data_IF_204137407563
#
_entry.id   IF_204137407563
#
_cell.length_a   1.000
_cell.length_b   1.000
_cell.length_c   1.000
_cell.angle_alpha   90.00
_cell.angle_beta   90.00
_cell.angle_gamma   90.00
#
_symmetry.space_group_name_H-M   'P 1'
#
loop_
_entity.id
_entity.type
_entity.pdbx_description
1 polymer ?
#
# COMPACT_ATOMS: atom_id res chain seq x y z
N UNK A 1 -32.97 6.39 26.12
CA UNK A 1 -32.19 5.71 26.14
C UNK A 1 -31.15 5.58 24.43
N UNK A 2 -30.53 6.37 24.07
CA UNK A 2 -29.47 6.21 23.06
C UNK A 2 -28.99 4.40 22.84
N UNK A 3 -29.27 3.77 21.67
CA UNK A 3 -29.18 3.03 21.73
C UNK A 3 -27.13 2.84 20.91
N UNK A 4 -26.52 2.59 21.72
CA UNK A 4 -25.11 2.65 20.76
C UNK A 4 -24.73 1.87 19.98
N UNK A 5 -24.60 2.30 19.20
CA UNK A 5 -25.01 1.58 17.86
C UNK A 5 -23.49 0.91 17.45
N UNK A 6 -22.85 -0.13 17.74
CA UNK A 6 -21.79 -0.65 17.28
C UNK A 6 -21.80 -1.80 16.75
N UNK A 7 -20.74 -1.32 15.74
CA UNK A 7 -20.22 -1.52 14.60
C UNK A 7 -20.16 -3.13 14.43
N UNK A 8 -20.53 -3.73 13.25
CA UNK A 8 -21.10 -5.18 12.84
C UNK A 8 -19.57 -5.65 12.66
N UNK A 9 -18.95 -6.50 12.66
CA UNK A 9 -17.94 -7.67 12.25
C UNK A 9 -17.53 -7.07 10.95
N UNK A 10 -18.35 -7.01 9.93
CA UNK A 10 -17.82 -6.52 8.96
C UNK A 10 -17.80 -5.08 9.10
N UNK A 11 -17.69 -4.32 9.71
CA UNK A 11 -17.17 -2.79 9.58
C UNK A 11 -15.97 -2.57 10.28
N UNK A 12 -15.90 -3.54 11.27
CA UNK A 12 -14.03 -3.81 12.01
C UNK A 12 -13.40 -4.33 10.93
N UNK A 13 -13.44 -5.36 9.93
CA UNK A 13 -12.63 -5.87 8.79
C UNK A 13 -12.58 -4.57 8.03
N UNK A 14 -13.59 -4.01 7.72
CA UNK A 14 -13.25 -2.68 6.88
C UNK A 14 -12.11 -1.73 7.36
N UNK A 15 -12.38 -1.39 8.70
CA UNK A 15 -11.58 -0.29 9.48
C UNK A 15 -10.09 -1.10 9.49
N UNK A 16 -9.99 -2.32 9.95
CA UNK A 16 -8.82 -2.37 10.09
C UNK A 16 -8.09 -2.51 9.04
N UNK A 17 -8.62 -2.96 7.39
CA UNK A 17 -7.49 -3.49 6.00
C UNK A 17 -7.57 -1.73 5.65
N UNK A 18 -8.45 -0.94 6.05
CA UNK A 18 -7.99 0.26 6.03
C UNK A 18 -6.77 1.23 6.72
N UNK A 19 -7.04 0.69 7.96
CA UNK A 19 -5.91 1.28 8.74
C UNK A 19 -4.26 0.47 8.76
N UNK A 20 -4.55 -0.56 8.40
CA UNK A 20 -2.78 -1.36 7.68
C UNK A 20 -3.03 -0.24 6.29
N UNK A 21 -3.39 -0.46 5.29
CA UNK A 21 -3.40 0.50 4.10
C UNK A 21 -2.64 1.90 4.27
N UNK A 22 -3.28 2.56 4.98
CA UNK A 22 -2.73 3.85 5.62
C UNK A 22 -1.60 3.70 6.36
N UNK A 23 -1.19 2.93 6.59
CA UNK A 23 -0.54 2.94 7.47
C UNK A 23 1.51 2.19 6.59
N UNK A 24 0.75 1.35 5.98
CA UNK A 24 1.69 0.79 4.32
C UNK A 24 2.33 2.06 3.72
N UNK A 25 1.00 3.09 3.81
CA UNK A 25 1.41 4.34 2.42
C UNK A 25 1.97 5.57 3.54
N UNK A 26 1.91 5.46 4.57
CA UNK A 26 2.67 6.43 5.28
C UNK A 26 4.52 5.81 5.34
N UNK A 27 4.43 4.47 5.62
CA UNK A 27 6.04 4.04 5.79
C UNK A 27 6.78 4.03 4.21
N UNK A 28 5.57 3.82 2.92
CA UNK A 28 6.23 4.50 1.73
C UNK A 28 6.44 5.84 1.88
N UNK A 29 5.74 6.76 1.83
CA UNK A 29 5.64 8.44 1.82
C UNK A 29 7.10 8.87 2.96
N UNK A 30 7.41 8.04 3.77
CA UNK A 30 8.35 8.22 4.81
C UNK A 30 9.69 7.64 4.01
N UNK A 31 9.63 6.62 3.81
CA UNK A 31 10.70 5.99 3.12
C UNK A 31 11.17 6.92 2.06
N UNK A 32 10.10 7.54 1.16
CA UNK A 32 10.44 8.90 0.10
C UNK A 32 11.08 10.03 0.69
N UNK A 33 10.95 10.31 2.10
CA UNK A 33 11.54 11.23 2.09
C UNK A 33 12.97 11.16 2.75
N UNK A 34 13.33 10.00 2.97
CA UNK A 34 14.79 9.64 3.48
C UNK A 34 15.33 9.02 1.98
N UNK A 35 15.02 9.38 0.97
CA UNK A 35 16.05 8.68 -0.13
C UNK A 35 17.39 8.65 0.09
N UNK A 36 17.92 9.96 0.35
CA UNK A 36 19.60 9.72 0.59
C UNK A 36 20.03 9.23 1.71
N UNK A 37 19.30 8.89 2.97
CA UNK A 37 19.89 7.95 4.10
C UNK A 37 18.99 6.15 3.60
N UNK A 38 20.05 5.51 3.11
CA UNK A 38 19.46 4.31 2.18
C UNK A 38 19.01 3.35 3.24
N UNK A 39 19.64 3.35 4.37
CA UNK A 39 19.25 2.18 5.26
C UNK A 39 17.86 3.01 6.16
N UNK A 40 16.96 4.11 6.29
CA UNK A 40 16.20 4.62 6.74
C UNK A 40 15.12 4.30 5.57
N UNK A 41 15.42 4.54 4.56
CA UNK A 41 14.60 4.11 2.96
C UNK A 41 14.03 2.89 3.01
N UNK A 42 15.20 1.71 3.00
CA UNK A 42 14.83 0.69 3.00
C UNK A 42 13.73 -0.12 3.73
N UNK A 43 14.75 0.23 5.31
CA UNK A 43 13.54 -0.16 6.21
C UNK A 43 11.91 0.12 6.07
N UNK A 44 11.95 1.58 5.85
CA UNK A 44 10.23 1.84 5.45
C UNK A 44 9.69 0.98 4.24
N UNK A 45 10.88 0.60 3.31
CA UNK A 45 10.00 0.16 2.04
C UNK A 45 9.59 -1.38 2.79
N UNK A 46 10.51 -2.15 3.52
CA UNK A 46 10.29 -3.46 3.90
C UNK A 46 9.03 -3.10 4.89
N UNK A 47 8.66 -2.37 5.87
CA UNK A 47 7.72 -1.93 6.56
C UNK A 47 6.39 -1.79 5.83
N UNK A 48 6.37 -1.41 4.63
CA UNK A 48 5.65 -1.13 3.68
C UNK A 48 5.02 -2.05 3.46
N UNK A 49 5.89 -3.33 2.64
CA UNK A 49 5.80 -4.26 2.37
C UNK A 49 5.18 -5.30 3.02
N UNK A 50 6.06 -5.74 4.11
CA UNK A 50 4.96 -6.46 5.38
C UNK A 50 3.71 -6.48 6.06
N UNK A 51 3.38 -5.03 6.11
CA UNK A 51 1.97 -4.69 5.99
C UNK A 51 0.90 -4.75 4.90
N UNK A 52 1.76 -4.77 3.70
CA UNK A 52 0.49 -5.16 2.74
C UNK A 52 0.16 -6.74 2.45
N UNK A 53 1.63 -7.19 2.67
CA UNK A 53 1.13 -9.08 2.58
C UNK A 53 0.40 -9.52 3.95
N UNK A 54 0.47 -8.47 4.94
CA UNK A 54 -0.50 -8.93 5.89
C UNK A 54 -1.96 -8.77 5.23
N UNK A 55 -1.85 -7.84 4.57
CA UNK A 55 -3.36 -7.81 3.69
C UNK A 55 -3.51 -9.05 3.13
N UNK A 56 -2.67 -9.30 1.91
CA UNK A 56 -3.30 -10.55 1.29
C UNK A 56 -3.08 -11.68 2.13
N UNK A 57 -2.89 -11.97 3.07
CA UNK A 57 -2.95 -13.24 4.24
C UNK A 57 -4.54 -13.10 4.32
N UNK A 58 -4.34 -11.80 4.76
CA UNK A 58 -6.57 -11.46 5.49
C UNK A 58 -7.23 -11.64 4.12
N UNK A 59 -7.01 -11.13 2.59
CA UNK A 59 -8.16 -11.21 1.70
C UNK A 59 -8.08 -12.59 0.91
N UNK A 60 -6.74 -12.82 0.76
CA UNK A 60 -6.62 -13.85 0.01
C UNK A 60 -6.26 -15.15 0.37
N UNK A 61 -5.67 -15.59 1.62
CA UNK A 61 -5.09 -16.51 2.18
C UNK A 61 -3.53 -16.80 2.21
N UNK A 62 -2.84 -15.92 0.99
CA UNK A 62 -1.59 -16.45 1.23
C UNK A 62 -0.60 -15.17 0.66
N UNK A 63 0.39 -15.05 1.40
CA UNK A 63 1.31 -13.99 0.40
C UNK A 63 1.44 -13.84 -0.98
N UNK A 64 1.69 -13.16 -1.67
CA UNK A 64 1.37 -12.83 -3.38
C UNK A 64 0.04 -13.52 -3.53
N UNK A 65 -0.96 -12.98 -3.09
CA UNK A 65 -2.10 -13.51 -3.50
C UNK A 65 -2.88 -12.32 -4.71
N UNK A 66 -2.64 -10.82 -4.16
CA UNK A 66 -2.85 -9.92 -5.08
C UNK A 66 -1.86 -9.76 -6.28
N UNK A 67 -0.75 -10.47 -6.51
CA UNK A 67 0.00 -10.97 -7.54
C UNK A 67 -0.93 -11.76 -8.68
N UNK A 68 -1.52 -12.50 -8.32
CA UNK A 68 -2.36 -13.49 -8.65
C UNK A 68 -3.82 -12.38 -9.26
N UNK A 69 -4.48 -11.99 -8.84
CA UNK A 69 -5.42 -11.25 -9.38
C UNK A 69 -5.11 -10.08 -9.93
N UNK A 70 -4.03 -9.45 -9.92
CA UNK A 70 -3.36 -8.24 -10.71
C UNK A 70 -1.98 -8.62 -11.85
N UNK A 71 -2.70 -8.80 -12.88
CA UNK A 71 -1.58 -9.19 -14.44
C UNK A 71 -0.73 -7.79 -14.19
N UNK A 72 -0.91 -6.51 -14.08
CA UNK A 72 -0.16 -5.33 -14.04
C UNK A 72 1.36 -5.41 -13.59
N UNK A 73 1.44 -6.35 -12.42
CA UNK A 73 2.59 -6.86 -11.70
C UNK A 73 4.01 -7.30 -12.82
N UNK A 74 3.65 -7.33 -13.99
CA UNK A 74 4.78 -7.74 -15.17
C UNK A 74 4.98 -6.09 -15.50
N UNK A 75 4.24 -5.58 -15.18
CA UNK A 75 4.13 -4.44 -16.39
C UNK A 75 5.17 -3.20 -15.65
N UNK A 76 4.45 -2.86 -14.36
CA UNK A 76 5.24 -1.67 -13.69
C UNK A 76 6.80 -2.50 -13.35
N UNK A 77 7.08 -3.53 -12.84
CA UNK A 77 8.49 -3.57 -12.67
C UNK A 77 8.48 -3.43 -10.79
N UNK A 78 7.41 -3.30 -10.66
CA UNK A 78 7.68 -3.04 -8.54
C UNK A 78 6.35 -3.12 -7.69
N UNK A 79 6.15 -4.80 -7.71
CA UNK A 79 5.37 -5.26 -6.58
C UNK A 79 4.50 -4.43 -5.86
N UNK A 80 4.88 -3.29 -5.11
CA UNK A 80 4.35 -3.20 -3.86
C UNK A 80 3.80 -1.70 -4.62
N UNK A 81 3.65 -1.51 -6.01
CA UNK A 81 2.89 -0.18 -6.14
C UNK A 81 1.39 -1.34 -6.64
N UNK A 82 1.46 -2.25 -7.50
CA UNK A 82 0.91 -3.28 -8.03
C UNK A 82 0.04 -3.82 -6.78
N UNK A 83 0.13 -4.09 -5.32
CA UNK A 83 -0.10 -4.76 -4.93
C UNK A 83 -1.09 -3.37 -4.32
N UNK A 84 -0.58 -2.23 -3.97
CA UNK A 84 -1.24 -1.04 -3.60
C UNK A 84 -2.68 -0.51 -4.57
N UNK A 85 -2.47 -1.10 -5.51
CA UNK A 85 -3.36 -0.62 -6.40
C UNK A 85 -4.92 -1.57 -6.58
N UNK A 86 -4.09 -2.85 -6.68
CA UNK A 86 -4.95 -4.15 -6.13
C UNK A 86 -5.80 -3.79 -4.71
N UNK A 87 -5.18 -3.62 -3.79
CA UNK A 87 -5.81 -3.29 -2.35
C UNK A 87 -7.34 -2.06 -2.95
N UNK A 88 -6.38 -1.06 -3.07
CA UNK A 88 -7.45 0.14 -3.54
C UNK A 88 -8.85 -0.29 -4.76
N UNK A 89 -8.95 -1.35 -5.54
CA UNK A 89 -9.58 -1.53 -6.27
C UNK A 89 -10.63 -2.51 -5.45
N UNK A 90 -10.41 -3.69 -4.86
CA UNK A 90 -11.06 -3.89 -3.78
C UNK A 90 -11.83 -3.24 -2.35
N UNK A 91 -11.24 -1.93 -2.52
CA UNK A 91 -12.61 -0.75 -2.10
C UNK A 91 -12.82 -0.25 -3.55
N UNK A 92 -14.20 -0.54 -4.18
CA UNK A 92 -14.66 -0.33 -5.44
C UNK A 92 -15.31 0.82 -4.39
N UNK A 93 -15.99 1.28 -3.83
CA UNK A 93 -16.50 2.74 -3.08
C UNK A 93 -15.07 3.42 -2.73
N UNK A 94 -14.68 4.32 -3.58
CA UNK A 94 -13.59 5.68 -2.99
C UNK A 94 -14.57 6.67 -1.90
N UNK A 95 -15.62 6.76 -1.52
CA UNK A 95 -16.55 6.57 -0.25
C UNK A 95 -16.37 5.86 0.71
N UNK A 96 -15.54 4.61 0.96
CA UNK A 96 -15.31 3.52 1.97
C UNK A 96 -13.51 4.27 2.30
N UNK A 97 -13.25 4.75 1.27
CA UNK A 97 -11.56 4.94 1.53
C UNK A 97 -11.28 6.34 1.83
N UNK A 98 -12.25 7.15 1.59
CA UNK A 98 -11.71 8.75 1.68
C UNK A 98 -12.46 9.27 2.95
N UNK A 99 -13.10 8.37 3.94
CA UNK A 99 -12.89 9.32 5.10
C UNK A 99 -11.87 8.66 6.14
N UNK A 100 -11.28 8.02 5.87
CA UNK A 100 -10.03 6.90 6.75
C UNK A 100 -8.77 7.08 6.49
N UNK A 101 -8.40 7.10 4.90
CA UNK A 101 -7.13 7.18 4.22
C UNK A 101 -6.97 8.42 4.15
N UNK A 102 -5.57 9.03 4.31
CA UNK A 102 -5.23 10.96 4.09
C UNK A 102 -4.21 10.82 2.56
N UNK A 103 -4.58 9.23 2.40
CA UNK A 103 -3.99 9.67 0.75
C UNK A 103 -4.92 9.23 -0.36
N UNK A 104 -4.90 9.78 -1.59
CA UNK A 104 -5.39 9.29 -2.78
C UNK A 104 -4.96 8.36 -3.56
N UNK A 105 -5.42 8.18 -4.60
CA UNK A 105 -4.46 6.90 -5.53
C UNK A 105 -3.67 8.21 -6.21
N UNK A 106 -3.89 9.18 -6.69
CA UNK A 106 -2.75 10.15 -7.02
C UNK A 106 -1.73 10.28 -6.18
N UNK A 107 -1.85 10.36 -4.68
CA UNK A 107 -0.72 10.36 -3.97
C UNK A 107 0.23 8.81 -4.25
N UNK A 108 -0.63 8.06 -4.44
CA UNK A 108 0.37 6.70 -4.64
C UNK A 108 0.72 6.65 -6.51
N UNK A 109 0.48 7.42 -6.71
CA UNK A 109 1.37 7.59 -8.29
C UNK A 109 2.38 8.13 -8.16
N UNK A 110 2.36 9.39 -7.48
CA UNK A 110 3.21 10.40 -6.82
C UNK A 110 4.27 9.63 -6.40
N UNK A 111 4.07 8.81 -5.76
CA UNK A 111 5.06 8.46 -4.57
C UNK A 111 5.57 7.08 -5.63
N UNK A 112 4.75 6.71 -6.58
CA UNK A 112 5.61 5.50 -7.50
C UNK A 112 6.43 6.02 -8.57
N UNK A 113 6.14 7.07 -8.79
CA UNK A 113 6.97 8.04 -9.78
C UNK A 113 8.24 8.49 -9.04
N UNK A 114 8.54 8.89 -7.84
CA UNK A 114 9.72 9.29 -6.70
C UNK A 114 10.49 7.57 -6.72
N UNK A 115 9.45 6.64 -6.23
CA UNK A 115 10.45 5.40 -5.81
C UNK A 115 11.10 4.83 -7.76
N UNK A 116 10.15 4.77 -8.61
CA UNK A 116 11.31 4.36 -10.19
C UNK A 116 11.97 5.19 -10.38
N UNK A 117 11.88 6.85 -10.13
CA UNK A 117 13.13 7.59 -10.00
C UNK A 117 14.34 7.27 -9.91
N UNK A 118 14.55 6.44 -8.48
CA UNK A 118 15.56 6.02 -7.37
C UNK A 118 15.69 4.92 -7.96
N UNK A 119 14.92 4.03 -8.07
CA UNK A 119 15.54 2.67 -8.80
C UNK A 119 16.27 2.69 -10.28
N UNK A 120 15.69 3.74 -10.92
CA UNK A 120 16.36 3.89 -12.34
C UNK A 120 18.01 4.56 -12.25
N UNK A 121 17.92 5.11 -11.09
CA UNK A 121 19.06 5.72 -10.72
C UNK A 121 20.27 5.23 -10.31
N UNK A 122 19.81 3.78 -9.50
CA UNK A 122 20.68 2.89 -9.17
C UNK A 122 20.86 2.10 -9.92
N UNK A 123 20.09 1.79 -11.01
CA UNK A 123 20.51 0.54 -11.82
C UNK A 123 21.79 1.17 -12.55
N UNK A 124 21.23 2.64 -13.32
CA UNK A 124 22.57 3.50 -13.98
C UNK A 124 24.10 3.14 -13.58
N UNK A 125 24.09 3.35 -12.10
CA UNK A 125 25.44 3.33 -11.48
C UNK A 125 26.07 1.78 -10.97
N UNK A 126 25.57 1.13 -11.63
CA UNK A 126 25.76 -0.50 -11.68
C UNK A 126 26.38 -1.26 -12.68
N UNK A 127 26.08 -0.39 -13.78
CA UNK A 127 26.46 -0.47 -15.07
C UNK A 127 27.94 0.34 -15.17
#
# INVERSE_FOLDING_TARGET
>A
MTTENTPGKDDQRVLLRITLLQKAFECLHHGLQFLHAPGTFEANLHKADSIIEILEVEDCGSIGGYDKENRNVTITGHKIYDRFLTVLRKYDNEKDIKPICSFTPADIATAYKALSEVLSVARSQRA
#
